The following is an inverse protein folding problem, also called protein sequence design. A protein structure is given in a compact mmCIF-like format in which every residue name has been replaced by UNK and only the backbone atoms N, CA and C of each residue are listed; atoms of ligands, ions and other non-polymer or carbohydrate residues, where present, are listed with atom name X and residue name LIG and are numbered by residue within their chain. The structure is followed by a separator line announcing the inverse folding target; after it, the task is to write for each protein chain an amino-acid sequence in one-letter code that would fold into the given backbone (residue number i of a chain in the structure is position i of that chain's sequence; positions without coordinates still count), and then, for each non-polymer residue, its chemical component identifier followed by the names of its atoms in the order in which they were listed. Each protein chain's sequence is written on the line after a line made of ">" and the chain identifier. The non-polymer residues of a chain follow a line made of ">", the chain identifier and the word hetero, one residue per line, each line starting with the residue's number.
data_IF_381918798161
#
_entry.id   IF_381918798161
#
_cell.length_a   1.000
_cell.length_b   1.000
_cell.length_c   1.000
_cell.angle_alpha   90.00
_cell.angle_beta   90.00
_cell.angle_gamma   90.00
#
_symmetry.space_group_name_H-M   'P 1'
#
loop_
_entity.id
_entity.type
_entity.pdbx_description
1 polymer ?
#
# COMPACT_ATOMS: atom_id res chain seq x y z
N UNK A 1 53.20 -19.35 -46.92
CA UNK A 1 52.30 -18.23 -46.18
C UNK A 1 50.94 -19.79 -45.40
N UNK A 2 51.72 -19.92 -44.14
CA UNK A 2 50.55 -21.15 -43.26
C UNK A 2 48.99 -19.90 -42.49
N UNK A 3 48.27 -20.64 -43.56
CA UNK A 3 46.95 -20.92 -42.65
C UNK A 3 46.61 -21.13 -41.56
N UNK A 4 46.62 -20.02 -40.08
CA UNK A 4 46.78 -20.91 -39.19
C UNK A 4 44.78 -20.97 -38.64
N UNK A 5 44.85 -21.94 -38.84
CA UNK A 5 43.64 -22.97 -38.68
C UNK A 5 42.85 -22.74 -36.88
N UNK A 6 42.59 -21.49 -36.86
CA UNK A 6 42.51 -21.42 -35.60
C UNK A 6 40.90 -21.58 -35.10
N UNK A 7 40.18 -22.79 -34.83
CA UNK A 7 38.85 -23.41 -34.58
C UNK A 7 38.63 -22.73 -33.07
N UNK A 8 37.98 -21.48 -32.90
CA UNK A 8 37.95 -21.21 -31.36
C UNK A 8 35.85 -21.54 -31.47
N UNK A 9 35.82 -22.68 -31.11
CA UNK A 9 34.43 -22.69 -30.77
C UNK A 9 34.22 -21.94 -29.67
N UNK A 10 32.93 -21.12 -29.66
CA UNK A 10 32.54 -20.52 -28.38
C UNK A 10 31.65 -21.45 -27.41
N UNK A 11 31.82 -20.49 -26.41
CA UNK A 11 31.62 -21.41 -25.12
C UNK A 11 29.91 -21.19 -24.73
N UNK A 12 29.41 -22.58 -24.33
CA UNK A 12 28.15 -22.98 -24.09
C UNK A 12 26.84 -22.67 -25.27
N UNK A 13 26.26 -23.24 -25.98
CA UNK A 13 25.11 -22.96 -26.71
C UNK A 13 23.78 -23.70 -26.02
N UNK A 14 23.55 -22.97 -24.93
CA UNK A 14 22.22 -23.29 -24.06
C UNK A 14 22.20 -22.51 -23.25
N UNK A 15 21.52 -21.43 -23.20
CA UNK A 15 20.94 -20.62 -22.25
C UNK A 15 19.23 -20.43 -23.00
N UNK A 16 18.70 -21.21 -21.64
CA UNK A 16 17.00 -20.84 -22.07
C UNK A 16 16.44 -19.53 -21.95
N UNK A 17 15.89 -18.30 -23.06
CA UNK A 17 15.30 -17.21 -22.26
C UNK A 17 14.32 -16.83 -21.30
N UNK A 18 14.29 -16.59 -20.45
CA UNK A 18 13.42 -16.73 -19.44
C UNK A 18 12.20 -16.10 -19.60
N UNK A 19 10.81 -16.50 -19.68
CA UNK A 19 9.49 -15.81 -19.78
C UNK A 19 9.10 -15.63 -18.47
N UNK A 20 9.53 -15.37 -17.52
CA UNK A 20 8.82 -14.42 -16.32
C UNK A 20 9.30 -13.08 -16.61
N UNK A 21 8.54 -11.85 -16.74
CA UNK A 21 8.76 -10.72 -17.00
C UNK A 21 7.16 -10.07 -16.77
N UNK A 22 6.30 -10.44 -16.09
CA UNK A 22 5.26 -9.92 -16.44
C UNK A 22 4.98 -9.28 -15.01
N UNK A 23 4.70 -8.00 -14.82
CA UNK A 23 4.61 -7.31 -13.37
C UNK A 23 2.79 -6.60 -13.61
N UNK A 24 2.41 -6.29 -12.49
CA UNK A 24 1.05 -5.60 -12.41
C UNK A 24 1.09 -4.19 -12.15
N UNK A 25 0.64 -3.58 -12.78
CA UNK A 25 0.45 -2.06 -12.16
C UNK A 25 0.18 -1.35 -10.91
N UNK A 26 1.07 -0.45 -10.03
CA UNK A 26 0.71 -0.32 -8.90
C UNK A 26 -0.55 0.56 -8.52
N UNK A 27 -1.24 -0.23 -7.54
CA UNK A 27 -2.63 -0.04 -7.14
C UNK A 27 -2.36 1.50 -6.27
N UNK A 28 -1.32 1.72 -5.47
CA UNK A 28 -1.35 2.73 -4.74
C UNK A 28 -1.80 2.82 -3.41
N UNK A 29 -1.86 1.57 -2.65
CA UNK A 29 -2.24 0.94 -1.62
C UNK A 29 -1.81 1.98 0.04
N UNK A 30 -1.99 1.78 0.93
CA UNK A 30 -1.39 2.35 2.02
C UNK A 30 -2.13 3.91 2.57
N UNK A 31 -1.98 4.35 3.33
CA UNK A 31 -2.11 5.36 4.42
C UNK A 31 -2.11 6.61 3.52
N UNK A 32 -3.07 7.48 3.84
CA UNK A 32 -3.83 8.53 2.99
C UNK A 32 -3.30 10.12 3.51
N UNK A 33 -3.70 9.96 4.97
CA UNK A 33 -3.59 10.70 6.45
C UNK A 33 -2.57 9.67 7.30
N UNK A 34 -1.83 11.10 7.73
CA UNK A 34 -1.04 11.05 9.37
C UNK A 34 -1.79 10.49 10.32
N UNK A 35 -1.02 10.56 10.98
CA UNK A 35 -1.65 10.71 12.51
C UNK A 35 -1.56 11.75 13.08
N UNK A 36 -2.52 12.59 13.91
CA UNK A 36 -2.29 13.66 14.36
C UNK A 36 -2.94 14.76 12.98
N UNK A 37 -3.28 14.05 12.10
CA UNK A 37 -3.70 15.05 11.00
C UNK A 37 -5.10 15.36 11.31
N UNK A 38 -5.35 16.79 10.83
CA UNK A 38 -6.77 17.23 10.95
C UNK A 38 -7.38 16.62 9.50
N UNK A 39 -8.57 16.09 9.45
CA UNK A 39 -9.06 15.47 7.98
C UNK A 39 -10.90 15.84 8.27
N UNK A 40 -11.61 16.49 6.99
CA UNK A 40 -12.61 16.51 6.98
C UNK A 40 -13.69 15.28 6.37
N UNK A 41 -15.00 14.98 6.93
CA UNK A 41 -15.69 14.03 6.92
C UNK A 41 -15.69 13.74 5.10
N UNK A 42 -15.63 12.54 4.82
CA UNK A 42 -15.49 11.82 3.42
C UNK A 42 -13.94 11.72 3.06
N UNK A 43 -13.34 12.07 3.28
CA UNK A 43 -11.40 11.97 3.69
C UNK A 43 -11.29 10.57 3.05
N UNK A 44 -10.30 10.13 2.51
CA UNK A 44 -9.77 8.95 2.35
C UNK A 44 -8.97 9.11 3.58
N UNK A 45 -8.31 7.38 4.23
CA UNK A 45 -7.96 7.41 5.84
C UNK A 45 -6.85 6.46 5.12
N UNK A 46 -7.24 5.22 4.49
CA UNK A 46 -6.40 4.23 4.25
C UNK A 46 -6.81 3.44 2.96
N UNK A 47 -5.80 2.96 2.28
CA UNK A 47 -6.19 2.20 1.18
C UNK A 47 -5.84 0.85 1.29
N UNK A 48 -6.33 -0.49 1.27
CA UNK A 48 -6.32 -1.50 1.62
C UNK A 48 -6.55 -2.47 0.86
N UNK A 49 -5.87 -3.93 0.89
CA UNK A 49 -6.79 -5.03 0.50
C UNK A 49 -7.05 -5.84 1.77
N UNK A 50 -8.06 -6.36 1.90
CA UNK A 50 -8.11 -6.56 3.44
C UNK A 50 -8.59 -6.01 4.35
N UNK A 51 -8.37 -6.44 5.49
CA UNK A 51 -8.61 -5.38 6.63
C UNK A 51 -7.20 -5.62 7.63
N UNK A 52 -6.36 -4.85 7.30
CA UNK A 52 -4.78 -4.54 7.81
C UNK A 52 -4.90 -3.06 9.22
N UNK A 53 -5.55 -2.76 8.56
CA UNK A 53 -6.58 -1.62 9.97
C UNK A 53 -7.98 -1.49 9.86
N UNK A 54 -8.11 -1.94 10.99
CA UNK A 54 -9.81 -2.18 11.11
C UNK A 54 -9.93 -0.94 11.42
N UNK A 55 -11.78 -0.38 10.91
CA UNK A 55 -12.28 0.65 11.22
C UNK A 55 -12.92 0.81 12.89
N UNK A 56 -11.95 2.10 13.90
CA UNK A 56 -12.20 2.57 14.78
C UNK A 56 -13.58 3.22 15.09
N UNK A 57 -13.42 4.79 15.77
CA UNK A 57 -14.60 5.39 16.37
C UNK A 57 -14.75 6.41 14.65
N UNK A 58 -15.61 6.62 14.32
CA UNK A 58 -16.15 8.01 13.60
C UNK A 58 -15.27 7.25 11.87
N UNK A 59 -14.63 6.10 11.19
CA UNK A 59 -14.21 5.94 10.35
C UNK A 59 -15.25 4.78 10.04
N UNK A 60 -15.43 4.78 8.94
CA UNK A 60 -16.03 3.82 7.65
C UNK A 60 -15.44 3.22 6.53
N UNK A 61 -15.83 2.01 5.87
CA UNK A 61 -15.15 0.96 5.72
C UNK A 61 -15.70 0.49 4.31
N UNK A 62 -15.14 1.20 2.82
CA UNK A 62 -16.00 1.30 1.65
C UNK A 62 -16.00 -0.19 1.33
N UNK A 63 -16.58 -0.35 0.47
CA UNK A 63 -17.05 -2.09 -0.54
C UNK A 63 -15.30 -2.64 -0.93
N UNK A 64 -14.23 -1.87 -1.49
CA UNK A 64 -12.59 -2.18 -1.64
C UNK A 64 -11.91 -1.99 -0.58
N UNK A 65 -12.43 -2.09 0.85
CA UNK A 65 -11.90 -2.04 2.20
C UNK A 65 -10.85 -0.78 1.93
N UNK A 66 -11.26 0.48 1.86
CA UNK A 66 -10.89 1.64 1.44
C UNK A 66 -11.49 2.38 3.55
N UNK A 67 -10.89 2.80 3.84
CA UNK A 67 -11.28 3.74 5.39
C UNK A 67 -11.37 4.94 4.94
N UNK A 68 -12.80 5.38 5.22
CA UNK A 68 -12.23 6.79 5.26
C UNK A 68 -13.24 7.89 6.55
N UNK A 69 -13.49 8.71 6.83
CA UNK A 69 -14.21 9.80 7.70
C UNK A 69 -15.59 9.74 7.55
N UNK A 70 -16.08 9.44 8.90
CA UNK A 70 -17.69 9.84 8.96
C UNK A 70 -17.78 11.59 9.08
N UNK A 71 -17.01 12.04 10.11
CA UNK A 71 -17.12 13.55 10.63
C UNK A 71 -15.38 13.88 10.87
N UNK A 72 -15.65 15.63 10.91
CA UNK A 72 -14.32 16.69 10.97
C UNK A 72 -13.52 16.02 12.38
N UNK A 73 -12.47 16.07 12.12
CA UNK A 73 -11.82 15.50 12.86
C UNK A 73 -10.30 15.44 13.05
N UNK A 74 -9.50 14.97 14.21
CA UNK A 74 -8.64 14.38 13.31
C UNK A 74 -8.06 12.94 14.05
N UNK A 75 -7.22 12.56 12.91
CA UNK A 75 -6.88 11.37 12.91
C UNK A 75 -5.72 10.56 13.96
N UNK A 76 -6.76 9.35 14.66
CA UNK A 76 -5.43 8.39 15.40
C UNK A 76 -5.37 7.18 14.91
N UNK A 77 -4.07 7.13 14.96
CA UNK A 77 -4.31 5.49 14.72
C UNK A 77 -3.64 4.65 16.15
N UNK A 78 -4.61 3.37 16.18
CA UNK A 78 -4.63 2.83 17.48
C UNK A 78 -4.04 1.36 17.47
N UNK A 79 -3.62 0.93 18.45
CA UNK A 79 -4.09 -0.82 18.63
C UNK A 79 -5.13 -0.92 18.79
N UNK A 80 -5.87 -2.03 18.29
CA UNK A 80 -7.09 -2.98 18.89
C UNK A 80 -6.75 -4.45 19.27
N UNK A 81 -6.54 -4.64 20.54
CA UNK A 81 -5.77 -5.56 21.35
C UNK A 81 -4.59 -6.05 21.14
N UNK A 82 -4.56 -7.51 21.17
CA UNK A 82 -2.86 -7.68 21.35
C UNK A 82 -2.46 -7.45 19.49
N UNK A 83 -2.81 -7.88 18.51
CA UNK A 83 -1.91 -7.97 17.11
C UNK A 83 -3.01 -6.68 15.93
N UNK A 84 -3.95 -6.55 16.27
CA UNK A 84 -4.82 -5.64 15.29
C UNK A 84 -4.19 -4.65 15.66
N UNK A 85 -4.50 -3.53 14.72
CA UNK A 85 -5.05 -1.64 14.45
C UNK A 85 -5.78 -1.48 14.27
N UNK A 86 -6.32 -0.29 14.67
CA UNK A 86 -7.37 0.42 14.33
C UNK A 86 -7.22 2.18 14.12
N UNK A 87 -8.01 2.48 13.44
CA UNK A 87 -8.06 4.20 13.02
C UNK A 87 -9.21 4.70 13.42
N UNK A 88 -9.00 6.15 13.99
CA UNK A 88 -10.66 6.60 14.66
C UNK A 88 -10.16 8.03 14.29
N UNK A 89 -11.46 8.36 14.34
CA UNK A 89 -11.13 9.96 14.38
C UNK A 89 -12.06 11.23 15.54
N UNK A 90 -11.51 11.60 16.03
CA UNK A 90 -11.60 12.42 17.02
C UNK A 90 -12.15 13.60 16.83
N UNK A 91 -13.31 14.04 17.04
CA UNK A 91 -13.91 15.82 16.64
C UNK A 91 -12.92 16.49 17.36
N UNK A 92 -13.04 17.78 16.87
CA UNK A 92 -11.76 18.68 17.65
C UNK A 92 -12.94 19.61 17.87
N UNK A 93 -13.21 19.72 18.69
CA UNK A 93 -14.46 21.24 18.92
C UNK A 93 -14.04 22.46 18.44
N UNK A 94 -14.69 23.25 17.51
CA UNK A 94 -13.94 24.51 17.37
C UNK A 94 -14.75 25.41 18.21
N UNK A 95 -13.38 25.15 19.58
CA UNK A 95 -13.89 26.64 20.45
C UNK A 95 -13.75 28.03 19.65
N UNK A 96 -14.93 28.63 19.52
CA UNK A 96 -15.28 30.01 19.26
C UNK A 96 -14.69 31.04 20.16
#
# INVERSE_FOLDING_TARGET
>A
MLKMNLQIFAHKKGVGSTKNGRDSESKRLGAKRADGQFVKAGNILYRQRGTKIHPGVNVGRGGDDTLFALVDGVVRFERKGRDKKQVSIYPVAVNE
#
